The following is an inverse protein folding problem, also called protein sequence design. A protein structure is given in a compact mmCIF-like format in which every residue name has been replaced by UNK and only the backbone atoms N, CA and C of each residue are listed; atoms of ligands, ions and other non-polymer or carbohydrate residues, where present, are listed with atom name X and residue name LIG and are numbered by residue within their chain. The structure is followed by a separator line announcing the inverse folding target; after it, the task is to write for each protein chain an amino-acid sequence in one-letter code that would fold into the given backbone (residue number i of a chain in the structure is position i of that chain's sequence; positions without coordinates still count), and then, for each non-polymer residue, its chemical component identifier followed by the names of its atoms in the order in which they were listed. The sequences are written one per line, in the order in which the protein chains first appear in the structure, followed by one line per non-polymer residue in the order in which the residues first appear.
data_IF_417555853926
#
_entry.id   IF_417555853926
#
_cell.length_a   1.000
_cell.length_b   1.000
_cell.length_c   1.000
_cell.angle_alpha   90.00
_cell.angle_beta   90.00
_cell.angle_gamma   90.00
#
_symmetry.space_group_name_H-M   'P 1'
#
loop_
_entity.id
_entity.type
_entity.pdbx_description
1 polymer ?
#
# COMPACT_ATOMS: atom_id res chain seq x y z
N UNK A 1 16.19 16.81 21.25
CA UNK A 1 15.67 15.95 20.12
C UNK A 1 14.90 16.52 19.54
N UNK A 2 14.67 16.80 18.57
CA UNK A 2 13.71 17.65 17.59
C UNK A 2 12.84 16.22 17.52
N UNK A 3 11.26 16.61 17.80
CA UNK A 3 9.70 15.46 17.70
C UNK A 3 10.04 15.26 16.36
N UNK A 4 10.49 13.85 16.23
CA UNK A 4 10.14 12.66 15.43
C UNK A 4 8.86 12.79 14.80
N UNK A 5 8.98 13.25 13.51
CA UNK A 5 7.52 13.48 12.21
C UNK A 5 7.17 12.68 11.64
N UNK A 6 7.82 11.63 12.05
CA UNK A 6 7.56 10.55 10.46
C UNK A 6 6.55 9.64 10.08
N UNK A 7 5.40 9.83 9.43
CA UNK A 7 4.84 9.15 8.72
C UNK A 7 4.70 8.07 7.65
N UNK A 8 4.21 6.81 7.67
CA UNK A 8 4.20 5.90 6.67
C UNK A 8 2.58 5.44 6.07
N UNK A 9 2.53 5.46 5.39
CA UNK A 9 1.23 5.77 4.79
C UNK A 9 1.38 4.36 3.60
N UNK A 10 0.43 3.24 3.33
CA UNK A 10 -0.05 2.59 2.28
C UNK A 10 -1.42 2.47 1.87
N UNK A 11 -1.81 1.60 1.05
CA UNK A 11 -3.07 1.57 0.60
C UNK A 11 -3.25 0.24 0.63
N UNK A 12 -4.32 -0.25 0.56
CA UNK A 12 -4.62 -1.92 0.56
C UNK A 12 -3.70 -2.08 -1.00
N UNK A 13 -2.91 -3.22 -0.72
CA UNK A 13 -2.42 -4.25 -1.50
C UNK A 13 -0.93 -3.60 -1.91
N UNK A 14 -0.87 -1.84 -1.54
CA UNK A 14 0.15 -1.69 -2.16
C UNK A 14 1.80 -1.16 -0.70
N UNK A 15 1.96 -2.79 -0.12
CA UNK A 15 2.76 -3.10 0.62
C UNK A 15 2.97 -2.86 2.20
N UNK A 16 1.36 -2.83 2.48
CA UNK A 16 1.28 -2.93 3.89
C UNK A 16 1.63 -3.65 5.00
N UNK A 17 1.90 -5.29 4.30
CA UNK A 17 2.72 -6.54 5.18
C UNK A 17 3.92 -6.52 5.24
N UNK A 18 4.42 -6.00 4.00
CA UNK A 18 5.64 -5.54 4.35
C UNK A 18 6.83 -4.41 5.19
N UNK A 19 6.03 -2.99 4.80
CA UNK A 19 6.11 -2.29 5.82
C UNK A 19 5.97 -2.29 7.06
N UNK A 20 4.73 -2.92 7.00
CA UNK A 20 4.01 -3.29 8.47
C UNK A 20 5.03 -4.33 9.34
N UNK A 21 5.57 -5.41 8.62
CA UNK A 21 6.56 -6.54 9.03
C UNK A 21 7.84 -5.42 9.51
N UNK A 22 8.85 -4.78 8.72
CA UNK A 22 9.56 -3.71 8.92
C UNK A 22 9.68 -3.24 9.81
N UNK A 23 8.61 -2.00 10.31
CA UNK A 23 8.44 -1.07 11.35
C UNK A 23 8.18 -2.09 12.53
N UNK A 24 7.29 -2.80 12.33
CA UNK A 24 6.89 -3.27 13.22
C UNK A 24 7.65 -4.42 14.21
N UNK A 25 9.13 -4.75 13.49
CA UNK A 25 9.84 -5.67 14.25
C UNK A 25 11.49 -4.79 14.81
N UNK A 26 11.19 -3.71 14.13
CA UNK A 26 12.36 -2.41 14.81
C UNK A 26 11.38 -1.93 16.17
N UNK A 27 10.16 -1.86 16.59
CA UNK A 27 9.11 -1.61 17.43
C UNK A 27 9.58 -3.02 18.41
N UNK A 28 9.19 -3.93 18.27
CA UNK A 28 9.78 -5.29 19.33
C UNK A 28 10.84 -5.01 19.68
N UNK A 29 11.96 -4.23 18.99
CA UNK A 29 13.59 -4.41 19.23
C UNK A 29 13.66 -3.20 20.27
N UNK A 30 12.57 -2.52 20.27
CA UNK A 30 12.74 -1.38 21.08
C UNK A 30 13.88 0.02 20.72
N UNK A 31 14.20 -0.02 18.75
CA UNK A 31 14.57 0.71 17.60
C UNK A 31 14.20 2.08 17.45
N UNK A 32 12.37 1.97 17.64
CA UNK A 32 11.69 2.65 17.79
C UNK A 32 10.24 2.73 18.35
N UNK A 33 9.67 4.01 18.53
CA UNK A 33 8.10 3.54 19.18
C UNK A 33 6.99 3.61 17.60
N UNK A 34 6.57 2.65 17.58
CA UNK A 34 5.53 2.19 16.41
C UNK A 34 4.24 2.67 16.72
N UNK A 35 3.67 4.06 16.25
CA UNK A 35 1.96 4.32 16.51
C UNK A 35 1.06 3.45 15.04
N UNK A 36 0.51 2.55 15.17
CA UNK A 36 -0.58 1.82 13.85
C UNK A 36 -1.87 2.64 14.01
N UNK A 37 -2.27 3.90 13.58
CA UNK A 37 -2.87 5.05 13.73
C UNK A 37 -4.33 4.66 13.23
N UNK A 38 -4.33 2.99 12.64
CA UNK A 38 -5.08 2.90 12.17
C UNK A 38 -5.99 1.83 13.15
N UNK A 39 -5.28 1.21 13.99
CA UNK A 39 -5.73 0.14 14.88
C UNK A 39 -5.45 0.87 16.05
N UNK A 40 -4.94 1.98 16.57
CA UNK A 40 -5.41 2.64 17.84
C UNK A 40 -5.61 3.96 17.11
N UNK A 41 -6.50 4.93 17.27
CA UNK A 41 -6.54 5.80 16.46
C UNK A 41 -6.35 6.68 17.45
N UNK A 42 -6.44 6.73 19.00
CA UNK A 42 -6.13 7.55 19.69
C UNK A 42 -4.43 7.68 19.80
N UNK A 43 -3.64 8.95 19.95
CA UNK A 43 -2.64 9.43 19.78
C UNK A 43 -1.71 9.35 20.86
N UNK A 44 -0.68 8.14 21.34
CA UNK A 44 -0.33 8.15 21.86
C UNK A 44 1.10 8.90 22.65
N UNK A 45 1.50 8.88 23.64
CA UNK A 45 1.90 10.73 24.10
C UNK A 45 3.33 10.45 23.58
N UNK A 46 3.75 9.51 23.19
CA UNK A 46 5.79 9.52 22.18
C UNK A 46 5.21 8.63 21.44
N UNK A 47 6.00 8.74 20.31
CA UNK A 47 5.91 7.93 18.62
C UNK A 47 6.96 8.19 18.10
N UNK A 48 7.77 7.66 17.08
CA UNK A 48 8.67 7.96 16.20
C UNK A 48 8.41 7.57 14.89
N UNK A 49 7.54 6.49 14.41
CA UNK A 49 6.50 6.60 13.53
C UNK A 49 4.95 6.48 13.66
N UNK A 50 4.33 7.10 12.68
CA UNK A 50 3.30 6.93 12.40
C UNK A 50 2.77 6.31 11.76
N UNK A 51 2.20 4.84 11.36
CA UNK A 51 2.29 4.05 10.51
C UNK A 51 0.21 3.85 9.70
N UNK A 52 0.22 3.74 8.95
CA UNK A 52 -1.51 4.22 8.45
C UNK A 52 -2.00 3.21 7.12
N UNK A 53 -2.50 2.47 7.19
CA UNK A 53 -3.10 1.25 6.21
C UNK A 53 -3.81 1.75 5.03
N UNK A 54 -4.34 3.37 4.53
CA UNK A 54 -4.90 3.63 4.13
C UNK A 54 -4.52 5.38 3.60
N UNK A 55 -3.63 5.57 4.26
CA UNK A 55 -3.14 6.48 4.05
C UNK A 55 -3.86 7.96 4.60
N UNK A 56 -4.62 7.88 5.40
CA UNK A 56 -5.77 8.87 5.50
C UNK A 56 -4.96 10.09 5.89
N UNK A 57 -3.94 10.39 6.67
CA UNK A 57 -4.00 11.54 7.09
C UNK A 57 -2.95 12.55 5.83
N UNK A 58 -2.66 11.91 4.71
CA UNK A 58 -2.64 12.68 3.64
C UNK A 58 -3.61 12.85 2.55
N UNK A 59 -5.10 12.48 2.88
CA UNK A 59 -5.88 12.76 2.39
C UNK A 59 -6.95 13.59 2.95
N UNK A 60 -8.24 14.41 1.79
CA UNK A 60 -9.30 14.91 2.39
C UNK A 60 -8.86 16.36 2.65
N UNK A 61 -7.25 16.80 2.73
CA UNK A 61 -6.72 17.96 3.41
C UNK A 61 -6.34 18.30 4.82
N UNK A 62 -6.41 16.59 5.16
CA UNK A 62 -5.35 16.18 6.48
C UNK A 62 -4.25 16.29 6.20
N UNK A 63 -3.99 16.67 5.71
CA UNK A 63 -1.95 16.90 5.25
C UNK A 63 -1.67 17.74 6.02
N UNK A 64 -2.62 19.31 5.41
CA UNK A 64 -2.56 20.37 6.11
C UNK A 64 -2.52 20.58 7.62
N UNK A 65 -2.84 19.42 8.47
CA UNK A 65 -2.76 19.37 9.90
C UNK A 65 -1.25 18.80 10.10
N UNK A 66 -0.55 18.29 9.78
CA UNK A 66 0.78 17.72 9.29
C UNK A 66 0.93 18.96 10.20
N UNK A 67 2.71 18.78 10.87
CA UNK A 67 3.74 19.52 11.24
C UNK A 67 4.63 19.98 9.51
N UNK A 68 4.96 20.93 9.35
CA UNK A 68 5.99 21.75 7.93
C UNK A 68 6.99 20.60 8.10
N UNK A 69 7.33 20.18 9.28
CA UNK A 69 9.07 19.45 9.48
C UNK A 69 8.41 17.48 8.74
N UNK A 70 7.10 17.76 8.88
CA UNK A 70 6.64 15.92 8.53
C UNK A 70 7.63 15.07 7.65
N UNK A 71 8.10 13.87 8.12
CA UNK A 71 9.04 13.39 6.54
C UNK A 71 7.50 12.38 6.22
N UNK A 72 7.04 12.49 5.50
CA UNK A 72 5.97 11.24 4.80
C UNK A 72 6.92 10.40 3.68
N UNK A 73 6.57 9.28 3.85
CA UNK A 73 6.74 7.98 2.55
C UNK A 73 5.21 7.62 2.72
N UNK A 74 4.55 7.50 1.53
CA UNK A 74 3.32 6.54 0.85
C UNK A 74 3.90 6.11 -0.55
N UNK A 75 3.64 4.45 0.17
CA UNK A 75 3.67 3.88 -0.87
C UNK A 75 2.74 3.21 -1.76
N UNK A 76 2.85 3.54 -2.87
CA UNK A 76 1.86 2.81 -4.33
C UNK A 76 2.13 2.09 -4.73
N UNK A 77 1.10 1.86 -5.80
CA UNK A 77 1.42 0.19 -6.73
C UNK A 77 1.00 0.51 -8.05
N UNK A 78 1.41 -0.12 -9.12
CA UNK A 78 0.81 0.35 -10.23
C UNK A 78 -0.76 -0.18 -10.08
N UNK A 79 -1.31 0.97 -10.65
CA UNK A 79 -2.60 0.55 -10.45
C UNK A 79 -3.11 -0.65 -11.47
N UNK A 80 -2.88 -1.05 -12.15
CA UNK A 80 -3.62 -2.03 -12.75
C UNK A 80 -2.70 -3.22 -12.63
N UNK A 81 -2.00 -3.37 -12.17
CA UNK A 81 -1.15 -4.81 -10.86
C UNK A 81 -1.76 -4.57 -9.48
N UNK A 82 -2.65 -3.72 -9.08
CA UNK A 82 -3.77 -3.76 -7.97
C UNK A 82 -4.50 -4.21 -8.13
N UNK A 83 -5.13 -4.37 -9.19
CA UNK A 83 -6.31 -4.97 -9.42
C UNK A 83 -6.54 -6.38 -9.42
N UNK A 84 -5.34 -6.78 -9.93
CA UNK A 84 -5.11 -8.56 -10.91
C UNK A 84 -4.62 -8.88 -9.27
N UNK A 85 -3.89 -8.19 -8.43
CA UNK A 85 -3.66 -8.35 -7.29
C UNK A 85 -4.75 -8.19 -6.24
N UNK A 86 -5.69 -7.42 -6.21
CA UNK A 86 -7.12 -7.68 -5.85
C UNK A 86 -7.93 -8.50 -5.79
N UNK A 87 -8.29 -9.33 -7.10
CA UNK A 87 -9.11 -9.71 -7.46
C UNK A 87 -8.71 -11.64 -6.61
N UNK A 88 -7.24 -11.70 -6.76
CA UNK A 88 -6.80 -13.06 -6.25
C UNK A 88 -6.68 -12.78 -5.10
N UNK A 89 -6.93 -12.04 -4.11
CA UNK A 89 -6.67 -12.02 -2.78
C UNK A 89 -8.07 -12.09 -2.02
N UNK A 90 -9.09 -11.15 -2.58
CA UNK A 90 -10.24 -11.02 -2.13
C UNK A 90 -11.27 -12.38 -2.08
N UNK A 91 -10.98 -13.20 -3.27
CA UNK A 91 -11.97 -14.76 -3.78
C UNK A 91 -11.38 -15.12 -2.55
N UNK A 92 -10.77 -15.21 -1.38
CA UNK A 92 -10.19 -16.19 -0.07
C UNK A 92 -9.96 -15.42 0.78
N UNK A 93 -9.69 -14.02 0.64
CA UNK A 93 -9.24 -13.52 2.40
C UNK A 93 -10.15 -13.49 3.25
N UNK A 94 -9.49 -13.51 4.58
CA UNK A 94 -10.51 -13.99 5.33
C UNK A 94 -10.85 -11.92 6.38
N UNK A 95 -10.75 -10.99 5.54
CA UNK A 95 -10.47 -9.90 6.25
C UNK A 95 -12.59 -9.82 6.06
N UNK A 96 -12.72 -9.13 7.43
CA UNK A 96 -14.55 -8.97 8.08
C UNK A 96 -15.16 -8.48 6.74
N UNK A 97 -15.02 -7.35 6.61
CA UNK A 97 -15.42 -6.44 5.46
C UNK A 97 -16.01 -7.30 4.47
N UNK A 98 -15.22 -8.16 3.74
CA UNK A 98 -15.56 -9.40 2.71
C UNK A 98 -16.38 -9.97 2.85
N UNK A 99 -16.95 -10.71 4.24
CA UNK A 99 -17.89 -11.51 5.22
C UNK A 99 -19.20 -10.97 5.53
N UNK A 100 -19.01 -9.23 5.26
CA UNK A 100 -20.16 -8.44 5.97
C UNK A 100 -21.32 -8.74 4.67
N UNK A 101 -22.53 -8.68 4.81
CA UNK A 101 -23.57 -8.52 4.12
C UNK A 101 -23.89 -7.08 3.80
N UNK A 102 -24.19 -6.42 2.27
CA UNK A 102 -24.32 -5.23 1.89
C UNK A 102 -25.34 -4.92 1.05
N UNK A 103 -26.43 -4.29 1.35
CA UNK A 103 -27.66 -3.53 0.94
C UNK A 103 -27.28 -3.36 -1.16
N UNK A 104 -26.31 -2.81 -0.99
CA UNK A 104 -25.88 -2.77 -2.45
C UNK A 104 -25.44 -3.78 -3.10
N UNK A 105 -25.69 -5.11 -2.50
CA UNK A 105 -25.47 -6.29 -3.12
C UNK A 105 -26.58 -7.42 -3.23
N UNK A 106 -27.57 -6.59 -2.66
CA UNK A 106 -29.01 -7.45 -2.03
C UNK A 106 -28.74 -8.56 -1.08
N UNK A 107 -28.17 -8.11 0.06
CA UNK A 107 -27.63 -8.79 0.84
C UNK A 107 -26.96 -9.70 0.61
N UNK A 108 -25.96 -10.15 -0.62
CA UNK A 108 -24.74 -10.67 -0.57
C UNK A 108 -23.40 -9.78 0.32
N UNK A 109 -22.28 -10.53 0.46
CA UNK A 109 -21.18 -10.18 0.94
C UNK A 109 -20.11 -9.71 -0.40
N UNK A 110 -19.22 -9.00 -0.36
CA UNK A 110 -18.42 -9.02 -1.53
C UNK A 110 -17.57 -9.86 -1.93
N UNK A 111 -17.25 -11.02 -0.87
CA UNK A 111 -16.61 -11.84 -1.54
C UNK A 111 -17.53 -12.73 -2.35
N UNK A 112 -18.84 -12.81 -2.11
CA UNK A 112 -20.04 -13.67 -2.37
C UNK A 112 -19.94 -13.49 -3.73
N UNK A 113 -20.18 -12.15 -4.07
CA UNK A 113 -20.11 -11.26 -5.48
C UNK A 113 -18.82 -11.53 -6.55
N UNK A 114 -17.78 -11.01 -5.30
CA UNK A 114 -17.01 -11.58 -6.65
C UNK A 114 -16.82 -12.85 -7.01
N UNK A 115 -16.89 -13.93 -6.05
CA UNK A 115 -16.57 -15.32 -6.69
C UNK A 115 -17.20 -16.01 -7.28
N UNK A 116 -18.88 -15.19 -7.44
CA UNK A 116 -19.53 -15.98 -8.27
C UNK A 116 -19.78 -15.38 -9.65
N UNK A 117 -18.54 -14.20 -9.56
CA UNK A 117 -18.66 -13.83 -11.06
C UNK A 117 -17.91 -15.41 -12.43
N UNK A 118 -18.66 -15.25 -13.36
CA UNK A 118 -17.89 -16.50 -14.39
C UNK A 118 -16.87 -16.26 -14.84
N UNK A 119 -16.26 -15.62 -15.00
CA UNK A 119 -14.91 -14.68 -15.70
C UNK A 119 -13.95 -13.78 -14.77
N UNK A 120 -13.06 -13.71 -15.35
CA UNK A 120 -11.31 -13.35 -14.69
C UNK A 120 -12.07 -11.74 -15.10
N UNK A 121 -12.75 -11.50 -16.10
CA UNK A 121 -12.87 -10.54 -16.59
C UNK A 121 -14.10 -9.63 -15.96
N UNK A 122 -14.81 -10.70 -15.80
CA UNK A 122 -16.12 -9.64 -14.97
C UNK A 122 -15.47 -9.60 -13.56
N UNK A 123 -14.71 -10.50 -12.97
CA UNK A 123 -14.32 -9.89 -11.43
C UNK A 123 -13.42 -8.44 -11.40
N UNK A 124 -12.49 -8.43 -12.45
CA UNK A 124 -11.85 -7.27 -12.79
C UNK A 124 -12.43 -6.32 -12.82
N UNK A 125 -13.20 -6.04 -13.68
CA UNK A 125 -14.05 -4.71 -13.68
C UNK A 125 -15.48 -4.54 -12.72
N UNK A 126 -15.72 -5.70 -11.84
CA UNK A 126 -16.25 -5.59 -10.34
C UNK A 126 -15.53 -5.05 -9.44
N UNK A 127 -13.85 -5.17 -9.00
CA UNK A 127 -13.02 -4.55 -8.73
C UNK A 127 -12.65 -3.36 -8.90
N UNK A 128 -12.50 -2.72 -10.00
CA UNK A 128 -12.36 -1.48 -10.85
C UNK A 128 -13.62 -0.54 -10.01
N UNK A 129 -14.75 -0.96 -10.12
CA UNK A 129 -15.95 -0.62 -10.00
C UNK A 129 -15.77 -0.03 -7.83
N UNK A 130 -15.81 -0.94 -7.43
CA UNK A 130 -15.81 -1.28 -6.09
C UNK A 130 -14.37 -1.02 -5.04
N UNK A 131 -13.69 -1.94 -4.46
CA UNK A 131 -12.70 -1.87 -3.80
C UNK A 131 -11.25 -1.11 -4.57
N UNK A 132 -10.77 -1.92 -5.54
CA UNK A 132 -9.82 -1.60 -6.04
C UNK A 132 -9.71 0.07 -6.54
N UNK A 133 -11.58 0.39 -7.04
CA UNK A 133 -11.48 2.07 -7.35
C UNK A 133 -11.22 2.78 -6.48
N UNK A 134 -11.65 2.51 -5.55
CA UNK A 134 -11.71 3.55 -4.02
C UNK A 134 -9.91 3.69 -4.03
N UNK A 135 -9.49 2.30 -3.73
CA UNK A 135 -7.60 2.38 -4.04
C UNK A 135 -7.23 3.67 -4.65
N UNK A 136 -7.36 3.01 -6.35
CA UNK A 136 -6.98 3.69 -7.07
C UNK A 136 -7.10 5.59 -6.86
N UNK A 137 -8.42 5.44 -6.90
CA UNK A 137 -8.48 7.07 -6.57
C UNK A 137 -7.95 7.50 -5.20
N UNK A 138 -8.00 6.62 -4.22
CA UNK A 138 -7.38 7.74 -3.38
C UNK A 138 -5.43 7.62 -3.48
N UNK A 139 -5.00 6.95 -4.14
CA UNK A 139 -3.54 6.90 -4.44
C UNK A 139 -3.49 8.04 -5.26
N UNK A 140 -4.64 8.08 -6.69
CA UNK A 140 -4.66 9.90 -7.51
C UNK A 140 -4.87 11.23 -6.25
N UNK A 141 -5.20 11.06 -5.55
CA UNK A 141 -5.89 11.94 -4.67
C UNK A 141 -4.37 12.42 -3.36
N UNK A 142 -3.83 11.54 -3.39
CA UNK A 142 -2.43 12.32 -2.75
C UNK A 142 -2.35 13.82 -3.51
N UNK A 143 -1.77 14.43 -2.83
CA UNK A 143 -0.91 15.75 -3.27
C UNK A 143 0.43 15.71 -2.90
N UNK A 144 0.74 14.80 -4.56
CA UNK A 144 2.24 14.57 -5.10
C UNK A 144 3.12 15.60 -4.79
N UNK A 145 2.28 17.08 -5.46
CA UNK A 145 3.58 18.18 -5.34
C UNK A 145 3.98 18.23 -4.36
N UNK A 146 3.47 18.38 -2.50
CA UNK A 146 3.72 18.27 -1.78
C UNK A 146 5.41 18.00 -1.38
N UNK A 147 6.29 18.81 -1.09
CA UNK A 147 7.69 18.45 -0.60
C UNK A 147 8.15 17.31 0.40
N UNK A 148 7.18 17.54 1.50
CA UNK A 148 6.91 16.13 2.97
C UNK A 148 6.89 14.93 2.47
N UNK A 149 6.40 14.74 1.15
CA UNK A 149 6.26 13.18 0.17
C UNK A 149 7.15 12.93 -0.33
N UNK A 150 7.45 11.87 0.08
CA UNK A 150 8.45 10.49 -1.01
C UNK A 150 7.26 9.58 -1.49
N UNK A 151 7.14 9.79 -2.33
CA UNK A 151 6.71 8.21 -3.51
C UNK A 151 7.54 6.87 -3.25
N UNK A 152 7.20 5.92 -2.77
CA UNK A 152 7.67 4.93 -2.60
C UNK A 152 6.70 3.84 -3.64
N UNK A 153 7.40 3.02 -4.31
CA UNK A 153 6.88 2.13 -5.43
C UNK A 153 6.85 0.91 -4.97
N UNK A 154 5.67 -0.23 -5.03
CA UNK A 154 6.01 -1.73 -4.13
C UNK A 154 6.96 -2.24 -4.92
N UNK A 155 7.03 -1.94 -6.47
CA UNK A 155 7.75 -2.85 -7.17
C UNK A 155 9.26 -2.70 -7.27
N UNK A 156 9.61 -1.42 -6.73
CA UNK A 156 10.90 -0.99 -6.54
C UNK A 156 11.43 -1.67 -5.20
N UNK A 157 10.75 -1.72 -4.13
CA UNK A 157 11.08 -2.26 -3.13
C UNK A 157 11.19 -3.99 -2.94
N UNK A 158 10.08 -4.14 -3.97
CA UNK A 158 10.24 -5.72 -3.93
C UNK A 158 11.14 -6.20 -5.05
N UNK A 159 12.07 -5.68 -5.83
CA UNK A 159 13.26 -6.16 -6.39
C UNK A 159 14.53 -5.32 -5.74
N UNK A 160 14.56 -4.33 -4.81
CA UNK A 160 15.72 -3.75 -4.47
C UNK A 160 16.63 -4.94 -3.37
N UNK A 161 17.75 -5.25 -4.52
CA UNK A 161 18.41 -6.30 -3.69
C UNK A 161 19.37 -5.85 -2.82
N UNK A 162 19.87 -4.53 -3.33
CA UNK A 162 21.31 -3.70 -2.77
C UNK A 162 20.58 -2.81 -2.14
N UNK A 163 19.34 -2.40 -1.66
CA UNK A 163 18.57 -2.24 -0.29
C UNK A 163 18.61 -0.35 -0.63
N UNK A 164 18.93 0.67 -1.88
CA UNK A 164 19.26 1.21 -2.20
C UNK A 164 17.81 1.95 -1.96
N UNK A 165 16.54 1.48 -2.50
CA UNK A 165 15.43 2.20 -2.23
C UNK A 165 14.77 2.37 -1.02
N UNK A 166 15.34 1.42 -0.03
CA UNK A 166 15.04 1.17 1.34
C UNK A 166 15.78 1.80 2.47
N UNK A 167 16.93 2.37 1.70
CA UNK A 167 17.91 3.17 2.79
C UNK A 167 17.63 4.51 1.69
N UNK A 168 17.32 4.88 1.20
CA UNK A 168 16.92 6.02 0.57
C UNK A 168 15.17 6.55 1.32
N UNK A 169 14.44 5.78 1.24
CA UNK A 169 12.99 5.52 2.22
C UNK A 169 13.52 5.47 3.99
N UNK A 170 14.31 5.17 4.34
CA UNK A 170 14.26 5.34 5.98
C UNK A 170 15.57 6.36 5.87
N UNK A 171 16.22 6.79 5.12
CA UNK A 171 16.74 8.57 5.75
C UNK A 171 16.15 9.45 4.90
N UNK A 172 14.99 9.30 4.36
CA UNK A 172 13.78 10.60 3.83
C UNK A 172 12.85 10.76 5.86
N UNK A 173 12.95 9.16 6.32
CA UNK A 173 12.30 9.14 7.42
C UNK A 173 12.94 9.71 8.87
N UNK A 174 14.08 10.12 8.41
CA UNK A 174 15.19 10.74 9.82
C UNK A 174 15.80 10.09 10.29
N UNK A 175 15.86 8.19 9.54
CA UNK A 175 16.47 7.11 10.49
C UNK A 175 18.08 7.31 10.00
N UNK A 176 19.16 7.25 11.00
CA UNK A 176 20.22 7.17 11.00
C UNK A 176 20.85 5.94 12.22
N UNK A 177 22.31 5.88 11.91
CA UNK A 177 23.05 4.93 12.44
C UNK A 177 22.30 4.05 12.51
N UNK A 178 22.32 3.07 14.25
CA UNK A 178 21.78 1.50 14.61
C UNK A 178 20.46 1.37 13.90
N UNK A 179 19.64 2.77 14.20
CA UNK A 179 18.53 2.42 13.40
C UNK A 179 18.44 2.05 12.05
N UNK A 180 19.03 2.79 11.32
CA UNK A 180 19.02 2.61 9.64
C UNK A 180 19.62 1.21 9.44
N UNK A 181 20.65 0.97 10.12
CA UNK A 181 21.27 -0.52 9.75
C UNK A 181 20.29 -2.02 10.13
N UNK A 182 19.99 -1.50 10.98
CA UNK A 182 18.49 -2.26 11.62
C UNK A 182 17.32 -2.22 10.77
N UNK A 183 16.73 -0.90 10.18
CA UNK A 183 15.68 -1.14 9.22
C UNK A 183 16.50 -1.76 8.02
N UNK A 184 17.82 -1.81 7.34
CA UNK A 184 17.93 -2.25 5.98
C UNK A 184 18.08 -3.79 6.19
N UNK A 185 18.64 -4.40 7.44
CA UNK A 185 18.53 -5.68 7.82
C UNK A 185 17.67 -6.30 7.63
N UNK A 186 16.28 -5.39 8.66
CA UNK A 186 14.27 -5.97 8.65
C UNK A 186 14.23 -5.89 7.05
N UNK A 187 14.33 -5.16 6.27
CA UNK A 187 14.20 -5.03 4.69
C UNK A 187 14.84 -6.19 3.92
N UNK A 188 16.35 -6.41 4.15
CA UNK A 188 16.26 -7.62 3.63
C UNK A 188 15.83 -8.78 4.05
N UNK A 189 15.62 -9.24 5.07
CA UNK A 189 15.04 -10.52 5.91
C UNK A 189 13.67 -10.44 5.29
N UNK A 190 12.93 -9.45 5.03
CA UNK A 190 11.00 -9.50 4.96
C UNK A 190 10.80 -9.28 3.60
N UNK A 191 12.09 -8.63 3.01
CA UNK A 191 11.75 -8.79 1.04
C UNK A 191 11.81 -9.86 0.68
N UNK A 192 10.62 -9.88 -0.60
CA UNK A 192 10.40 -11.33 -1.27
C UNK A 192 11.92 -11.90 -1.86
N UNK A 193 12.46 -11.28 -2.77
CA UNK A 193 13.62 -11.86 -2.73
C UNK A 193 14.37 -12.53 -2.12
N UNK A 194 14.19 -12.67 -0.73
CA UNK A 194 14.98 -13.31 0.01
C UNK A 194 13.74 -14.67 0.97
N UNK A 195 12.40 -14.58 0.47
CA UNK A 195 11.51 -15.44 0.79
C UNK A 195 11.26 -16.01 -0.52
N UNK A 196 11.40 -16.83 -1.62
CA UNK A 196 10.50 -17.28 -2.75
C UNK A 196 9.74 -17.95 -2.34
N UNK A 197 9.19 -18.75 -1.14
CA UNK A 197 8.70 -19.88 -1.15
C UNK A 197 7.09 -19.30 -0.02
N UNK A 198 7.17 -18.43 -0.04
CA UNK A 198 5.22 -17.55 0.19
C UNK A 198 4.77 -17.54 -0.95
N UNK A 199 3.85 -18.92 -0.86
CA UNK A 199 2.69 -19.04 -1.89
C UNK A 199 1.56 -18.70 -2.59
N UNK A 200 1.39 -17.31 -1.30
CA UNK A 200 0.62 -16.73 -1.59
C UNK A 200 1.07 -15.02 -2.36
N UNK A 201 2.21 -15.04 -2.67
CA UNK A 201 3.16 -13.81 -3.05
C UNK A 201 3.67 -14.25 -4.48
N UNK A 202 2.72 -15.66 -5.07
CA UNK A 202 3.68 -16.13 -6.77
C UNK A 202 3.27 -15.37 -7.71
N UNK A 203 2.43 -14.10 -6.91
CA UNK A 203 1.73 -13.02 -8.38
C UNK A 203 2.34 -11.65 -7.63
N UNK A 204 3.24 -11.31 -8.06
CA UNK A 204 4.01 -9.99 -7.36
C UNK A 204 5.01 -9.38 -8.18
N UNK A 205 5.04 -10.03 -9.77
CA UNK A 205 5.95 -9.29 -10.47
C UNK A 205 4.97 -8.02 -11.33
N UNK A 206 6.25 -7.12 -11.08
CA UNK A 206 6.17 -5.96 -11.94
C UNK A 206 5.51 -6.02 -13.69
N UNK A 207 4.16 -5.12 -13.54
CA UNK A 207 3.88 -5.33 -15.20
C UNK A 207 2.96 -6.68 -15.39
N UNK A 208 2.30 -7.78 -14.29
CA UNK A 208 1.63 -8.90 -14.56
C UNK A 208 0.34 -8.62 -15.65
N UNK A 209 -0.02 -7.03 -15.33
CA UNK A 209 -1.54 -6.61 -15.96
C UNK A 209 -1.27 -6.79 -17.31
N UNK A 210 -0.06 -6.66 -17.61
CA UNK A 210 0.24 -6.80 -19.53
C UNK A 210 -0.02 -8.36 -19.98
N UNK A 211 -0.52 -9.34 -19.20
CA UNK A 211 -0.37 -11.17 -19.89
C UNK A 211 -2.13 -10.77 -18.93
N UNK A 212 -2.65 -10.36 -17.74
CA UNK A 212 -4.12 -10.71 -17.63
C UNK A 212 -5.22 -9.82 -17.81
N UNK A 213 -5.03 -8.34 -17.87
CA UNK A 213 -5.88 -6.93 -18.59
C UNK A 213 -6.38 -7.91 -20.20
N UNK A 214 -7.45 -8.11 -20.39
CA UNK A 214 -8.11 -8.57 -22.04
C UNK A 214 -8.14 -6.69 -22.24
N UNK A 215 -8.34 -7.08 -23.90
CA UNK A 215 -8.84 -5.42 -24.58
C UNK A 215 -9.89 -4.67 -23.55
N UNK A 216 -11.02 -5.48 -23.17
CA UNK A 216 -12.07 -4.70 -22.53
C UNK A 216 -11.62 -4.42 -21.20
N UNK A 217 -10.83 -4.92 -20.45
CA UNK A 217 -10.65 -4.53 -19.10
C UNK A 217 -9.44 -3.89 -19.20
N UNK A 218 -8.68 -3.52 -20.35
CA UNK A 218 -7.89 -2.52 -20.42
C UNK A 218 -8.60 -1.22 -20.93
N UNK A 219 -9.56 -1.21 -21.73
CA UNK A 219 -10.11 -0.04 -22.57
C UNK A 219 -10.91 0.25 -21.16
N UNK A 220 -12.00 -0.51 -20.50
CA UNK A 220 -12.54 0.03 -18.99
C UNK A 220 -11.41 0.54 -17.79
N UNK A 221 -10.48 0.13 -18.22
CA UNK A 221 -9.42 0.72 -17.05
C UNK A 221 -8.93 1.64 -17.44
N UNK A 222 -8.82 2.58 -18.33
CA UNK A 222 -8.60 3.59 -18.96
C UNK A 222 -9.80 4.91 -19.15
N UNK A 223 -11.04 4.28 -19.21
CA UNK A 223 -11.81 5.28 -19.20
C UNK A 223 -12.08 5.50 -17.85
N UNK A 224 -11.80 4.60 -16.83
CA UNK A 224 -12.18 4.78 -15.74
C UNK A 224 -11.40 5.62 -14.78
N UNK A 225 -9.66 5.66 -15.08
CA UNK A 225 -8.64 5.70 -14.48
C UNK A 225 -7.76 6.71 -15.36
N UNK A 226 -7.78 7.38 -16.36
CA UNK A 226 -7.11 7.68 -17.76
C UNK A 226 -5.65 8.13 -17.78
N UNK A 227 -6.08 8.99 -15.92
CA UNK A 227 -4.98 9.72 -15.51
C UNK A 227 -3.88 9.23 -14.60
N UNK A 228 -4.22 8.09 -13.80
CA UNK A 228 -3.78 7.20 -13.02
C UNK A 228 -2.29 6.49 -13.26
N UNK A 229 -2.30 6.17 -14.29
CA UNK A 229 -0.92 5.57 -14.57
C UNK A 229 0.17 6.72 -14.57
N UNK A 230 -0.62 7.46 -14.99
CA UNK A 230 0.55 9.08 -15.37
C UNK A 230 0.98 9.43 -13.76
N UNK A 231 -0.18 9.84 -13.03
CA UNK A 231 0.07 10.67 -12.16
C UNK A 231 1.03 9.61 -10.77
N UNK A 232 0.77 8.14 -10.91
CA UNK A 232 1.05 7.73 -10.11
C UNK A 232 3.01 7.23 -10.37
N UNK A 233 2.92 7.36 -11.36
CA UNK A 233 4.64 7.39 -12.36
C UNK A 233 4.87 5.69 -13.09
N UNK A 234 3.54 5.83 -13.28
CA UNK A 234 3.63 4.03 -14.08
C UNK A 234 3.18 4.16 -15.94
N UNK A 235 2.97 5.39 -16.37
CA UNK A 235 3.08 5.72 -17.50
C UNK A 235 4.52 4.90 -18.92
#
# INVERSE_FOLDING_TARGET
MEPRTAFVGTFHKTGTVLLGKIFGELDKKGLLDLWRSDWHPEEPGTWDVRFHYASAFVLGGNLATLPETAKVVISVRDPRDLVVSAVRYHQDAQEAWLHQPQARFGGKTYQAVLTGLATMEEKMLFEMKHSSGNVIRNMVAVPWADSRIMRVKLEDLMQDRDLVHFETLFRHLGMSGDVLDAALTMARRKSLFNNPGQAHVRGGYAQEWRQKFPAPVLAAFEEMFPDAPGVLGYA
#
